data_IF_004957529241
#
_entry.id   IF_004957529241
#
_cell.length_a   1.000
_cell.length_b   1.000
_cell.length_c   1.000
_cell.angle_alpha   90.00
_cell.angle_beta   90.00
_cell.angle_gamma   90.00
#
_symmetry.space_group_name_H-M   'P 1'
#
loop_
_entity.id
_entity.type
_entity.pdbx_description
1 polymer ?
#
# COMPACT_ATOMS: atom_id res chain seq x y z
N UNK A 1 19.52 5.67 -20.50
CA UNK A 1 18.34 4.97 -19.80
C UNK A 1 18.97 3.72 -19.17
N UNK A 2 20.44 2.78 -19.66
CA UNK A 2 21.10 1.84 -19.02
C UNK A 2 21.41 2.14 -17.73
N UNK A 3 21.98 3.24 -17.70
CA UNK A 3 22.82 3.65 -16.63
C UNK A 3 22.03 3.42 -15.47
N UNK A 4 20.93 4.53 -15.78
CA UNK A 4 19.53 4.08 -14.51
C UNK A 4 19.29 3.15 -14.15
N UNK A 5 18.77 2.06 -15.25
CA UNK A 5 18.37 0.66 -15.30
C UNK A 5 19.13 -0.41 -14.71
N UNK A 6 20.31 0.05 -14.74
CA UNK A 6 21.34 -0.76 -13.88
C UNK A 6 21.61 -0.18 -12.47
N UNK A 7 21.60 1.00 -12.57
CA UNK A 7 21.65 1.40 -10.89
C UNK A 7 20.73 1.41 -9.83
N UNK A 8 19.09 0.65 -10.74
CA UNK A 8 17.65 0.76 -10.31
C UNK A 8 17.85 -0.05 -9.79
N UNK A 9 17.74 -1.70 -10.92
CA UNK A 9 17.94 -3.06 -10.35
C UNK A 9 19.05 -3.74 -9.52
N UNK A 10 20.32 -2.92 -9.43
CA UNK A 10 21.19 -3.27 -8.36
C UNK A 10 21.08 -3.05 -6.99
N UNK A 11 21.65 -3.87 -6.35
CA UNK A 11 21.07 -3.96 -4.62
C UNK A 11 19.88 -3.69 -4.50
N UNK A 12 19.52 -2.73 -3.71
CA UNK A 12 18.41 -2.16 -3.17
C UNK A 12 17.91 -1.01 -3.46
N UNK A 13 18.69 -0.68 -4.97
CA UNK A 13 18.75 1.07 -5.15
C UNK A 13 16.64 0.88 -5.40
N UNK A 14 16.13 0.20 -6.03
CA UNK A 14 14.77 0.08 -6.24
C UNK A 14 14.19 0.64 -5.24
N UNK A 15 14.09 0.13 -4.08
CA UNK A 15 13.30 0.01 -2.62
C UNK A 15 14.37 1.35 -2.04
N UNK A 16 14.80 2.20 -2.30
CA UNK A 16 15.62 3.63 -1.46
C UNK A 16 15.14 4.35 -2.95
N UNK A 17 15.66 4.09 -4.00
CA UNK A 17 13.85 5.15 -5.07
C UNK A 17 12.84 5.31 -4.67
N UNK A 18 11.91 4.22 -4.64
CA UNK A 18 10.78 4.08 -4.27
C UNK A 18 10.30 4.79 -3.06
N UNK A 19 10.97 4.59 -1.82
CA UNK A 19 10.97 4.90 -0.69
C UNK A 19 11.14 6.45 -1.04
N UNK A 20 11.85 7.30 -1.33
CA UNK A 20 12.49 8.58 -1.25
C UNK A 20 11.10 9.00 -2.39
N UNK A 21 10.88 8.71 -3.34
CA UNK A 21 9.45 8.89 -4.43
C UNK A 21 7.99 9.26 -3.17
N UNK A 22 7.51 8.13 -2.42
CA UNK A 22 6.93 8.01 -1.84
C UNK A 22 6.88 9.36 -0.54
N UNK A 23 8.25 9.64 -0.10
CA UNK A 23 8.60 10.35 1.01
C UNK A 23 8.24 11.45 0.42
N UNK A 24 8.62 11.79 -0.85
CA UNK A 24 8.55 13.44 -1.42
C UNK A 24 7.10 13.32 -2.15
N UNK A 25 6.38 12.37 -2.45
CA UNK A 25 5.02 12.75 -2.19
C UNK A 25 4.11 12.90 -1.23
N UNK A 26 4.46 12.37 0.13
CA UNK A 26 4.37 12.75 1.38
C UNK A 26 4.34 14.48 1.72
N UNK A 27 5.70 14.93 1.80
CA UNK A 27 5.93 15.94 1.54
C UNK A 27 5.26 17.11 0.67
N UNK A 28 5.26 16.97 -0.60
CA UNK A 28 4.43 17.37 -1.59
C UNK A 28 2.89 17.81 -1.65
N UNK A 29 2.19 16.52 -0.57
CA UNK A 29 0.96 16.67 0.13
C UNK A 29 1.02 17.76 1.34
N UNK A 30 1.87 17.89 2.54
CA UNK A 30 2.04 18.16 3.25
C UNK A 30 2.59 20.13 2.88
N UNK A 31 2.93 20.07 2.01
CA UNK A 31 3.45 21.48 1.29
C UNK A 31 2.21 22.10 0.63
N UNK A 32 1.37 21.37 -0.59
CA UNK A 32 -0.05 21.31 -0.90
C UNK A 32 -0.71 21.91 0.29
N UNK A 33 -1.22 21.17 1.13
CA UNK A 33 -2.19 21.37 2.10
C UNK A 33 -1.99 22.59 3.20
N UNK A 34 -0.83 22.67 3.54
CA UNK A 34 -0.21 24.25 4.20
C UNK A 34 -0.73 24.91 3.38
N UNK A 35 0.20 24.99 2.01
CA UNK A 35 -0.49 26.07 0.87
C UNK A 35 -1.80 26.53 0.78
N UNK A 36 -2.71 25.60 0.52
CA UNK A 36 -4.21 25.56 0.22
C UNK A 36 -4.73 25.96 1.73
N UNK A 37 -4.30 25.83 3.16
CA UNK A 37 -5.10 26.32 4.25
C UNK A 37 -4.52 28.17 3.95
N UNK A 38 -3.56 28.74 3.67
CA UNK A 38 -3.01 30.06 3.69
C UNK A 38 -3.71 30.66 2.74
N UNK A 39 -3.89 30.12 1.52
CA UNK A 39 -4.14 31.02 0.28
C UNK A 39 -5.53 30.99 0.32
N UNK A 40 -6.45 29.42 0.71
CA UNK A 40 -8.04 29.39 -0.06
C UNK A 40 -8.52 29.18 1.83
N UNK A 41 -8.31 30.08 2.38
CA UNK A 41 -9.02 30.24 3.85
C UNK A 41 -10.62 29.59 3.85
N UNK A 42 -10.92 30.27 3.15
CA UNK A 42 -12.53 30.31 2.83
C UNK A 42 -13.43 28.65 2.37
N UNK A 43 -12.60 27.96 1.18
CA UNK A 43 -12.59 26.77 0.66
C UNK A 43 -11.67 25.89 1.13
N UNK A 44 -11.21 26.41 1.97
CA UNK A 44 -10.29 25.08 2.96
C UNK A 44 -11.57 23.94 3.56
N UNK A 45 -11.23 22.74 2.56
CA UNK A 45 -11.87 21.21 3.33
C UNK A 45 -10.78 20.41 3.93
N UNK A 46 -9.68 20.47 4.33
CA UNK A 46 -8.50 20.18 5.00
C UNK A 46 -9.10 19.53 6.04
N UNK A 47 -8.39 18.60 6.75
CA UNK A 47 -8.31 18.00 8.14
C UNK A 47 -9.09 19.20 9.80
N UNK A 48 -10.41 19.17 9.89
CA UNK A 48 -10.95 19.48 11.32
C UNK A 48 -10.29 19.02 12.54
N UNK A 49 -9.50 19.07 13.07
CA UNK A 49 -9.14 18.81 14.23
C UNK A 49 -9.92 19.15 15.42
N UNK A 50 -11.56 18.47 15.60
CA UNK A 50 -12.03 18.69 16.44
C UNK A 50 -12.27 17.65 17.47
N UNK A 51 -12.22 18.15 19.15
CA UNK A 51 -12.34 16.99 19.49
C UNK A 51 -12.46 15.58 19.92
N UNK A 52 -13.81 15.75 19.25
CA UNK A 52 -14.19 14.24 18.40
C UNK A 52 -13.52 13.42 17.41
N UNK A 53 -12.85 14.19 16.24
CA UNK A 53 -12.37 13.56 15.23
C UNK A 53 -10.93 13.73 16.29
N UNK A 54 -10.28 14.23 16.98
CA UNK A 54 -9.02 13.70 18.02
C UNK A 54 -9.30 12.20 18.63
N UNK A 55 -10.19 12.01 19.46
CA UNK A 55 -10.69 10.94 20.11
C UNK A 55 -10.97 10.07 19.22
N UNK A 56 -11.63 9.96 18.37
CA UNK A 56 -11.74 8.63 16.81
C UNK A 56 -10.43 8.28 16.51
N UNK A 57 -10.22 9.29 16.31
CA UNK A 57 -8.14 9.12 15.18
C UNK A 57 -7.54 7.88 17.09
N UNK A 58 -7.61 8.69 18.44
CA UNK A 58 -7.03 7.84 19.56
C UNK A 58 -7.45 6.76 19.43
N UNK A 59 -8.76 6.17 19.58
CA UNK A 59 -9.98 5.06 19.94
C UNK A 59 -9.10 4.09 18.71
N UNK A 60 -9.20 4.67 17.35
CA UNK A 60 -8.68 3.80 16.28
C UNK A 60 -7.33 3.32 16.22
N UNK A 61 -6.19 4.21 16.63
CA UNK A 61 -4.75 3.42 16.71
C UNK A 61 -5.03 2.98 18.21
N UNK A 62 -5.92 3.08 19.50
CA UNK A 62 -5.46 2.07 20.37
C UNK A 62 -5.88 0.86 20.34
N UNK A 63 -7.01 0.76 19.29
CA UNK A 63 -7.80 -0.40 18.63
C UNK A 63 -6.90 -1.31 18.21
N UNK A 64 -6.28 -0.27 16.89
CA UNK A 64 -4.76 -0.72 16.00
C UNK A 64 -3.91 -2.08 16.76
N UNK A 65 -3.08 -0.87 17.71
CA UNK A 65 -2.18 -1.51 18.17
C UNK A 65 -2.73 -2.77 19.24
N UNK A 66 -3.66 -2.49 19.95
CA UNK A 66 -4.42 -3.83 20.57
C UNK A 66 -4.55 -5.41 19.71
N UNK A 67 -5.06 -4.93 18.97
CA UNK A 67 -5.77 -6.01 18.24
C UNK A 67 -4.43 -6.15 17.38
N UNK A 68 -2.85 -5.62 16.99
CA UNK A 68 -1.69 -6.39 16.32
C UNK A 68 -1.03 -7.10 17.23
N UNK A 69 -1.05 -6.54 18.67
CA UNK A 69 -0.49 -6.95 19.88
C UNK A 69 -1.17 -8.38 19.96
N UNK A 70 -2.30 -8.19 20.14
CA UNK A 70 -3.08 -9.93 20.69
C UNK A 70 -2.74 -10.77 19.52
N UNK A 71 -3.10 -10.59 18.27
CA UNK A 71 -2.42 -11.60 17.44
C UNK A 71 -1.36 -11.95 17.21
N UNK A 72 -0.32 -11.19 17.39
CA UNK A 72 1.26 -11.44 17.66
C UNK A 72 1.42 -12.10 18.65
N UNK A 73 0.73 -12.06 19.72
CA UNK A 73 0.76 -12.85 20.97
C UNK A 73 0.23 -14.24 21.22
N UNK A 74 -0.80 -14.31 20.51
CA UNK A 74 -2.33 -15.46 19.81
C UNK A 74 -1.26 -16.27 19.20
N UNK A 75 -0.98 -15.96 18.21
CA UNK A 75 -0.39 -16.47 16.88
C UNK A 75 1.06 -16.36 16.58
N UNK A 76 1.80 -17.06 16.94
CA UNK A 76 3.55 -17.01 16.62
C UNK A 76 3.83 -16.93 15.43
N UNK A 77 3.52 -17.21 14.42
CA UNK A 77 4.34 -16.82 13.39
C UNK A 77 4.26 -15.27 13.17
N UNK A 78 2.82 -14.69 13.57
CA UNK A 78 3.17 -13.41 13.42
C UNK A 78 3.56 -12.43 14.07
N UNK A 79 5.07 -13.04 14.80
CA UNK A 79 5.92 -12.51 15.12
C UNK A 79 6.87 -11.84 14.19
N UNK A 80 7.10 -12.24 13.11
CA UNK A 80 7.68 -12.29 11.89
C UNK A 80 7.39 -10.78 11.50
N UNK A 81 8.58 -10.04 10.90
CA UNK A 81 7.86 -8.61 10.46
C UNK A 81 6.97 -8.82 9.41
N UNK A 82 7.14 -9.47 8.60
CA UNK A 82 6.80 -9.64 6.52
C UNK A 82 5.16 -10.17 6.97
N UNK A 83 4.88 -10.91 8.08
CA UNK A 83 3.32 -11.26 8.35
C UNK A 83 2.80 -10.16 9.51
N UNK A 84 3.75 -9.67 10.17
CA UNK A 84 2.57 -8.41 11.17
C UNK A 84 2.73 -7.39 10.50
N UNK A 85 3.52 -7.28 9.82
CA UNK A 85 2.81 -6.05 9.20
C UNK A 85 1.80 -6.11 7.78
N UNK A 86 1.57 -7.14 7.83
CA UNK A 86 -0.02 -7.40 6.85
C UNK A 86 -0.53 -7.36 7.73
N UNK A 87 -0.72 -7.92 8.78
CA UNK A 87 -1.84 -7.42 9.31
C UNK A 87 -2.39 -6.48 9.57
N UNK A 88 -1.09 -5.69 10.67
CA UNK A 88 -1.22 -3.83 10.90
C UNK A 88 -1.44 -3.08 9.41
N UNK A 89 -0.95 -3.27 8.55
CA UNK A 89 -0.93 -2.29 7.74
C UNK A 89 -2.56 -2.44 7.30
N UNK A 90 -3.09 -3.45 7.32
CA UNK A 90 -4.55 -3.86 6.87
C UNK A 90 -5.20 -2.46 7.83
N UNK A 91 -4.88 -2.47 9.40
CA UNK A 91 -5.86 -1.68 10.20
C UNK A 91 -5.18 -0.54 10.30
N UNK A 92 -4.25 0.06 10.01
CA UNK A 92 -3.71 1.05 9.17
C UNK A 92 -4.57 2.00 7.95
N UNK A 93 -4.03 1.17 6.72
CA UNK A 93 -5.03 1.40 6.11
C UNK A 93 -6.69 1.86 6.24
N UNK A 94 -7.13 1.33 6.96
CA UNK A 94 -8.26 1.70 6.99
C UNK A 94 -8.76 3.22 7.74
N UNK A 95 -7.77 3.22 9.10
CA UNK A 95 -7.42 4.18 9.27
C UNK A 95 -7.50 5.77 8.19
N UNK A 96 -6.06 5.26 7.57
CA UNK A 96 -5.77 6.28 6.79
C UNK A 96 -7.33 6.51 5.64
N UNK A 97 -8.15 5.48 5.29
CA UNK A 97 -8.87 5.58 4.34
C UNK A 97 -10.17 6.34 4.94
N UNK A 98 -10.33 6.60 6.07
CA UNK A 98 -11.49 7.37 6.66
C UNK A 98 -10.82 8.54 7.05
N UNK A 99 -9.80 9.04 7.67
CA UNK A 99 -9.55 9.95 8.39
C UNK A 99 -8.93 11.20 7.06
N UNK A 100 -8.04 10.33 6.39
CA UNK A 100 -7.58 10.87 5.13
C UNK A 100 -5.93 10.64 5.24
N UNK A 101 -5.04 11.42 4.30
CA UNK A 101 -3.48 11.14 4.18
C UNK A 101 -2.79 11.33 5.36
N UNK A 102 -3.14 12.72 5.91
CA UNK A 102 -2.02 13.26 7.00
C UNK A 102 -2.22 12.55 8.05
N UNK A 103 -3.74 11.88 8.02
CA UNK A 103 -4.32 11.19 9.40
C UNK A 103 -3.38 10.11 9.57
N UNK A 104 -3.75 9.04 8.30
CA UNK A 104 -2.95 7.73 8.13
C UNK A 104 -1.74 7.69 8.37
N UNK A 105 -0.68 8.77 8.22
CA UNK A 105 0.81 8.63 8.15
C UNK A 105 1.22 8.46 9.60
N UNK A 106 0.20 9.85 10.18
CA UNK A 106 0.48 10.06 11.76
C UNK A 106 -0.05 8.73 12.53
N UNK A 107 -1.22 8.10 12.10
CA UNK A 107 -1.65 6.99 13.08
C UNK A 107 -0.72 5.37 12.63
N UNK A 108 -0.14 5.48 11.04
CA UNK A 108 0.77 4.43 11.01
C UNK A 108 2.21 4.71 11.76
N UNK A 109 2.81 5.70 11.97
CA UNK A 109 4.07 5.71 12.51
C UNK A 109 4.07 5.40 13.91
N UNK A 110 2.74 5.98 14.69
CA UNK A 110 2.39 5.73 16.26
C UNK A 110 1.99 4.47 16.42
N UNK A 111 1.26 3.87 15.36
CA UNK A 111 0.98 2.14 15.55
C UNK A 111 2.18 1.52 15.49
N UNK A 112 3.11 1.80 14.65
CA UNK A 112 4.47 1.30 14.71
C UNK A 112 4.85 1.29 15.93
N UNK A 113 5.47 2.02 16.04
CA UNK A 113 6.56 2.59 17.37
C UNK A 113 5.67 1.83 18.42
N UNK A 114 4.57 1.72 18.93
CA UNK A 114 3.50 0.93 19.67
C UNK A 114 3.60 -0.19 20.28
N UNK A 115 3.46 -0.77 18.56
CA UNK A 115 3.33 -2.47 18.23
C UNK A 115 4.83 -2.76 18.54
N UNK A 116 6.16 -1.94 18.17
CA UNK A 116 7.68 -2.53 18.43
C UNK A 116 8.18 -2.40 20.07
N UNK A 117 7.18 -1.44 21.10
CA UNK A 117 7.30 -1.29 22.22
C UNK A 117 6.93 -2.46 23.05
N UNK A 118 5.54 -3.13 22.32
CA UNK A 118 4.97 -4.41 22.96
C UNK A 118 5.48 -5.74 22.57
N UNK A 119 5.60 -5.68 21.29
CA UNK A 119 6.34 -7.09 20.38
C UNK A 119 7.60 -6.96 19.86
N UNK A 120 8.30 -6.80 20.29
CA UNK A 120 9.85 -6.65 19.90
C UNK A 120 10.07 -7.48 18.97
N UNK A 121 10.44 -6.85 17.63
CA UNK A 121 10.84 -7.75 16.19
C UNK A 121 12.23 -7.28 15.83
N UNK A 122 12.76 -7.81 14.53
CA UNK A 122 13.43 -7.51 13.61
C UNK A 122 13.30 -5.42 13.08
N UNK A 123 14.09 -5.06 13.62
CA UNK A 123 13.56 -3.51 13.59
C UNK A 123 14.45 -2.74 12.20
N UNK A 124 13.60 -2.80 10.80
CA UNK A 124 14.35 -2.33 9.86
C UNK A 124 13.58 -0.58 9.19
N UNK A 125 14.25 -0.07 8.85
CA UNK A 125 13.75 1.09 8.44
C UNK A 125 12.66 0.60 7.45
N UNK A 126 13.01 -0.01 6.62
CA UNK A 126 12.01 -0.44 5.22
C UNK A 126 10.45 -0.63 5.24
N UNK A 127 10.47 -1.40 7.10
CA UNK A 127 9.02 -1.65 7.36
C UNK A 127 8.33 -0.68 7.68
N UNK A 128 8.94 0.42 8.73
CA UNK A 128 8.73 1.99 9.16
C UNK A 128 7.74 2.17 7.44
N UNK A 129 8.92 2.27 7.00
CA UNK A 129 8.50 3.21 5.55
C UNK A 129 7.30 2.61 4.68
N UNK A 130 6.99 1.22 4.65
CA UNK A 130 6.04 0.56 4.59
C UNK A 130 4.93 0.86 5.12
N UNK A 131 4.46 1.30 6.32
CA UNK A 131 3.26 1.29 7.62
C UNK A 131 2.73 2.53 7.13
N UNK A 132 3.72 3.42 6.94
CA UNK A 132 3.38 5.00 6.79
C UNK A 132 2.79 5.02 5.44
N UNK A 133 3.30 4.33 4.44
CA UNK A 133 2.79 4.46 3.03
C UNK A 133 1.85 3.87 2.54
N UNK A 134 1.24 2.62 3.59
CA UNK A 134 -0.15 2.15 3.62
C UNK A 134 -0.89 3.22 4.51
N UNK A 135 -0.65 3.93 5.21
CA UNK A 135 -1.54 4.87 6.09
C UNK A 135 -1.92 6.04 5.19
N UNK A 136 -0.65 6.72 3.98
CA UNK A 136 -0.59 7.63 2.96
C UNK A 136 -1.73 7.31 1.77
N UNK A 137 -1.21 6.09 1.24
CA UNK A 137 -1.80 5.87 0.28
C UNK A 137 -3.48 5.51 0.02
N UNK A 138 -3.62 4.82 1.28
CA UNK A 138 -5.33 4.68 1.72
C UNK A 138 -6.14 5.95 1.79
N UNK A 139 -5.86 6.97 2.78
CA UNK A 139 -6.15 7.84 2.79
C UNK A 139 -5.60 8.70 1.26
N UNK A 140 -5.06 8.72 0.34
CA UNK A 140 -5.15 9.18 -0.84
C UNK A 140 -6.31 8.87 -1.28
N UNK A 141 -6.93 7.20 -1.22
CA UNK A 141 -7.88 6.15 -1.60
C UNK A 141 -9.19 7.37 -1.51
N UNK A 142 -9.42 7.49 0.12
CA UNK A 142 -10.84 8.55 0.52
C UNK A 142 -10.81 9.52 -0.16
N UNK A 143 -9.97 10.24 -0.74
CA UNK A 143 -10.21 11.25 -1.74
C UNK A 143 -10.64 11.31 -3.25
N UNK A 144 -10.10 9.87 -3.35
CA UNK A 144 -10.96 9.67 -4.92
C UNK A 144 -11.90 9.09 -4.66
N UNK A 145 -13.08 8.62 -3.54
CA UNK A 145 -14.34 8.22 -3.54
C UNK A 145 -14.66 9.57 -3.13
N UNK A 146 -14.08 10.64 -3.15
CA UNK A 146 -14.81 12.23 -3.47
C UNK A 146 -14.98 12.66 -4.48
N UNK A 147 -14.08 12.19 -5.79
CA UNK A 147 -13.97 12.85 -7.07
C UNK A 147 -14.91 11.98 -7.65
N UNK A 148 -14.84 10.57 -7.44
CA UNK A 148 -16.03 9.48 -8.10
C UNK A 148 -17.56 9.78 -8.45
N UNK A 149 -18.08 11.04 -8.26
CA UNK A 149 -19.31 11.19 -7.37
C UNK A 149 -20.89 10.14 -8.56
N UNK A 150 -20.46 8.67 -7.91
CA UNK A 150 -21.55 7.88 -9.00
C UNK A 150 -21.10 7.75 -9.82
N UNK A 151 -20.07 8.04 -10.46
CA UNK A 151 -19.03 7.45 -11.92
C UNK A 151 -17.82 6.18 -11.53
N UNK A 152 -18.91 5.12 -11.56
CA UNK A 152 -17.97 4.18 -11.37
C UNK A 152 -16.74 3.77 -12.14
N UNK A 153 -16.95 3.92 -13.14
CA UNK A 153 -16.05 3.93 -14.21
C UNK A 153 -14.47 4.43 -14.20
N UNK A 154 -14.70 5.90 -13.44
CA UNK A 154 -13.35 6.39 -12.88
C UNK A 154 -12.47 6.03 -12.29
N UNK A 155 -13.32 5.14 -11.30
CA UNK A 155 -12.30 4.73 -10.43
C UNK A 155 -11.68 3.42 -11.19
N UNK A 156 -12.41 2.74 -12.25
CA UNK A 156 -11.80 1.64 -12.78
C UNK A 156 -10.99 1.79 -13.79
N UNK A 157 -11.01 3.50 -14.65
CA UNK A 157 -9.93 3.85 -15.41
C UNK A 157 -9.07 3.72 -14.56
N UNK A 158 -8.94 4.71 -13.39
CA UNK A 158 -7.57 4.89 -12.32
C UNK A 158 -6.73 3.71 -11.97
N UNK A 159 -7.86 2.39 -11.97
CA UNK A 159 -7.02 1.46 -11.51
C UNK A 159 -6.69 0.66 -13.19
N UNK A 160 -6.89 0.63 -13.94
CA UNK A 160 -6.05 -0.01 -15.08
C UNK A 160 -5.21 0.85 -15.26
N UNK A 161 -5.27 2.22 -15.59
CA UNK A 161 -4.03 2.89 -15.57
C UNK A 161 -2.53 3.03 -14.37
N UNK A 162 -3.43 2.68 -13.23
CA UNK A 162 -2.24 2.07 -12.42
C UNK A 162 -1.30 1.18 -12.77
N UNK A 163 -2.43 0.26 -12.93
CA UNK A 163 -1.70 -1.02 -13.42
C UNK A 163 -0.91 -1.39 -14.57
N UNK A 164 -1.47 -0.79 -15.74
CA UNK A 164 -0.36 -0.36 -17.08
C UNK A 164 0.61 0.50 -16.87
N UNK A 165 0.77 1.99 -16.04
CA UNK A 165 2.02 2.66 -15.61
C UNK A 165 2.78 1.39 -15.28
N UNK A 166 2.17 1.12 -14.15
CA UNK A 166 3.26 0.24 -13.19
C UNK A 166 3.86 -1.12 -14.25
N UNK A 167 3.28 -1.37 -15.33
CA UNK A 167 3.66 -2.73 -15.98
C UNK A 167 4.78 -2.07 -16.81
N UNK A 168 4.40 -1.25 -17.49
CA UNK A 168 5.41 -0.34 -18.13
C UNK A 168 6.83 -0.38 -17.57
N UNK A 169 6.27 0.49 -16.81
CA UNK A 169 7.46 1.05 -15.80
C UNK A 169 8.20 0.36 -15.16
N UNK A 170 8.24 -1.02 -14.87
CA UNK A 170 8.86 -1.97 -14.42
C UNK A 170 9.50 -2.99 -15.92
N UNK A 171 8.64 -3.11 -16.80
CA UNK A 171 8.97 -3.65 -18.34
C UNK A 171 10.13 -2.73 -18.77
N UNK A 172 10.46 -1.40 -18.80
CA UNK A 172 11.24 -0.60 -19.09
C UNK A 172 12.57 -0.70 -18.80
N UNK A 173 12.39 -0.36 -17.22
CA UNK A 173 13.69 -1.09 -16.42
C UNK A 173 14.30 -2.27 -16.66
N UNK A 174 13.75 -3.87 -16.67
CA UNK A 174 13.80 -5.17 -17.03
C UNK A 174 14.57 -4.86 -18.55
N UNK A 175 14.46 -4.17 -19.15
CA UNK A 175 14.45 -4.30 -20.17
C UNK A 175 15.81 -3.50 -20.73
N UNK A 176 16.28 -2.50 -20.19
CA UNK A 176 17.34 -1.88 -19.83
C UNK A 176 18.48 -2.19 -19.26
N UNK A 177 18.36 -3.13 -18.12
CA UNK A 177 19.23 -3.81 -17.30
C UNK A 177 20.39 -4.74 -17.97
N UNK A 178 21.19 -4.49 -18.22
CA UNK A 178 22.11 -5.55 -18.60
C UNK A 178 23.31 -6.12 -17.80
N UNK A 179 22.49 -6.39 -16.54
CA UNK A 179 23.11 -7.20 -15.47
C UNK A 179 22.42 -8.82 -16.00
N UNK A 180 22.79 -9.72 -14.50
CA UNK A 180 22.22 -11.14 -14.28
C UNK A 180 21.30 -10.84 -13.64
N UNK A 181 20.23 -11.72 -12.99
CA UNK A 181 19.25 -11.27 -12.69
C UNK A 181 19.30 -12.85 -11.71
N UNK A 182 19.98 -12.84 -10.69
CA UNK A 182 19.92 -14.07 -9.73
C UNK A 182 18.73 -14.19 -8.52
N UNK A 183 17.96 -15.35 -8.84
CA UNK A 183 17.46 -15.70 -7.54
C UNK A 183 17.66 -17.21 -7.08
N UNK A 184 17.96 -16.92 -5.80
CA UNK A 184 18.32 -17.83 -4.51
C UNK A 184 19.71 -19.16 -5.61
N UNK A 185 20.74 -18.23 -5.94
CA UNK A 185 21.77 -18.82 -6.71
C UNK A 185 21.05 -19.69 -8.21
N UNK A 186 20.14 -19.75 -8.54
CA UNK A 186 19.67 -19.61 -10.03
C UNK A 186 19.51 -18.44 -10.76
N UNK A 187 20.78 -18.31 -11.89
CA UNK A 187 20.56 -17.23 -13.04
C UNK A 187 19.09 -17.57 -13.59
N UNK A 188 18.32 -16.61 -13.88
CA UNK A 188 17.18 -16.51 -14.26
C UNK A 188 17.85 -15.42 -15.45
N UNK A 189 16.89 -15.65 -16.73
CA UNK A 189 16.87 -15.06 -17.85
C UNK A 189 15.72 -13.45 -18.17
N UNK A 190 16.45 -12.48 -18.56
CA UNK A 190 15.75 -11.22 -18.39
C UNK A 190 14.10 -11.53 -18.94
N UNK A 191 14.41 -12.96 -19.96
CA UNK A 191 12.70 -12.50 -20.77
C UNK A 191 12.07 -14.06 -18.84
N UNK A 192 12.17 -14.61 -18.87
CA UNK A 192 11.55 -15.18 -17.61
C UNK A 192 10.98 -13.86 -16.58
N UNK A 193 12.01 -13.15 -16.13
CA UNK A 193 11.62 -12.13 -14.96
C UNK A 193 10.57 -11.52 -15.43
N UNK A 194 10.69 -11.14 -16.79
CA UNK A 194 9.37 -10.28 -17.51
C UNK A 194 7.99 -10.63 -17.69
N UNK A 195 7.55 -12.31 -17.97
CA UNK A 195 6.72 -13.22 -17.72
C UNK A 195 6.12 -13.32 -17.04
N UNK A 196 6.90 -13.36 -15.29
CA UNK A 196 6.81 -13.63 -14.16
C UNK A 196 5.36 -12.17 -13.51
N UNK A 197 6.70 -11.20 -13.90
CA UNK A 197 5.61 -9.83 -13.68
C UNK A 197 4.19 -9.30 -14.48
N UNK A 198 4.73 -9.33 -15.56
CA UNK A 198 3.70 -9.56 -16.64
C UNK A 198 2.57 -10.30 -16.73
N UNK A 199 2.82 -11.68 -15.83
CA UNK A 199 2.19 -13.32 -15.56
C UNK A 199 1.37 -12.28 -14.46
N UNK A 200 1.78 -12.03 -12.91
CA UNK A 200 1.26 -11.35 -11.94
C UNK A 200 0.59 -10.61 -12.27
N UNK A 201 0.66 -9.38 -12.95
CA UNK A 201 -0.18 -8.08 -13.22
C UNK A 201 -1.19 -8.40 -14.11
N UNK A 202 -1.16 -9.36 -15.17
CA UNK A 202 -2.39 -9.66 -16.03
C UNK A 202 -3.62 -10.48 -14.96
N UNK A 203 -3.00 -11.42 -14.40
CA UNK A 203 -3.81 -12.07 -13.31
C UNK A 203 -4.34 -11.18 -12.45
N UNK A 204 -3.64 -10.21 -12.50
CA UNK A 204 -4.18 -9.29 -11.12
C UNK A 204 -5.41 -8.72 -11.60
N UNK A 205 -5.38 -8.21 -13.06
CA UNK A 205 -6.13 -7.39 -13.84
C UNK A 205 -7.27 -8.27 -14.27
N UNK A 206 -7.45 -9.65 -14.57
CA UNK A 206 -8.22 -10.39 -14.59
C UNK A 206 -9.48 -10.66 -13.36
N UNK A 207 -8.92 -10.71 -12.13
CA UNK A 207 -9.82 -10.68 -10.47
C UNK A 207 -10.75 -9.44 -10.48
N UNK A 208 -9.51 -8.25 -10.72
CA UNK A 208 -10.17 -6.72 -10.57
C UNK A 208 -11.33 -6.65 -11.97
N UNK A 209 -11.12 -7.07 -13.08
CA UNK A 209 -12.22 -7.35 -14.06
C UNK A 209 -13.30 -8.22 -13.92
N UNK A 210 -13.34 -9.76 -13.24
CA UNK A 210 -14.36 -10.24 -12.99
C UNK A 210 -15.15 -9.74 -12.02
N UNK A 211 -14.50 -8.98 -10.47
CA UNK A 211 -15.07 -8.46 -9.39
C UNK A 211 -15.92 -7.21 -10.11
N UNK A 212 -15.34 -6.65 -11.29
CA UNK A 212 -16.21 -5.41 -11.48
C UNK A 212 -17.35 -5.91 -12.35
N UNK A 213 -17.72 -7.12 -13.46
CA UNK A 213 -18.58 -8.11 -14.32
C UNK A 213 -19.71 -8.31 -13.24
N UNK A 214 -19.32 -9.15 -12.05
CA UNK A 214 -20.17 -10.06 -11.07
C UNK A 214 -20.62 -8.96 -10.69
N UNK A 215 -20.15 -8.04 -10.15
CA UNK A 215 -21.22 -6.72 -9.35
C UNK A 215 -21.63 -5.74 -10.29
N UNK A 216 -21.45 -5.63 -11.06
CA UNK A 216 -22.39 -4.60 -12.40
C UNK A 216 -23.07 -5.76 -12.93
N UNK A 217 -23.12 -6.73 -13.12
CA UNK A 217 -24.43 -8.00 -13.17
C UNK A 217 -25.60 -7.61 -12.59
N UNK A 218 -24.66 -8.06 -11.14
CA UNK A 218 -25.87 -7.70 -9.81
C UNK A 218 -26.60 -6.28 -9.58
N UNK A 219 -26.14 -5.85 -9.97
CA UNK A 219 -26.43 -4.29 -10.29
C UNK A 219 -26.34 -3.53 -8.99
N UNK A 220 -25.21 -4.03 -7.89
CA UNK A 220 -24.94 -3.54 -6.66
C UNK A 220 -24.19 -2.10 -6.42
N UNK A 221 -24.75 -1.22 -7.43
CA UNK A 221 -24.03 0.42 -7.70
C UNK A 221 -23.22 0.75 -6.41
N UNK A 222 -24.03 0.62 -4.94
CA UNK A 222 -23.50 1.13 -3.88
C UNK A 222 -22.14 0.68 -3.68
N UNK A 223 -22.32 -1.01 -3.20
CA UNK A 223 -21.38 -1.58 -3.52
C UNK A 223 -20.18 -1.66 -4.19
N UNK A 224 -20.34 -1.08 -5.55
CA UNK A 224 -18.92 -1.08 -6.68
C UNK A 224 -18.38 0.21 -6.33
N UNK A 225 -19.24 1.64 -5.62
CA UNK A 225 -18.66 2.43 -5.43
C UNK A 225 -17.65 2.59 -3.87
N UNK A 226 -17.74 1.60 -3.12
CA UNK A 226 -16.98 1.53 -1.85
C UNK A 226 -16.19 0.64 -2.33
N UNK A 227 -16.34 0.11 -3.19
CA UNK A 227 -15.25 -1.38 -3.06
C UNK A 227 -14.27 -0.66 -4.48
N UNK A 228 -14.40 -0.23 -5.26
CA UNK A 228 -13.19 0.09 -6.49
C UNK A 228 -12.25 0.62 -5.68
N UNK A 229 -12.12 2.40 -5.15
CA UNK A 229 -11.56 2.89 -4.30
C UNK A 229 -10.57 2.03 -3.34
N UNK A 230 -10.96 1.16 -2.69
CA UNK A 230 -10.47 -0.02 -2.23
C UNK A 230 -9.55 -0.71 -2.76
N UNK A 231 -9.64 -1.45 -3.91
CA UNK A 231 -9.01 -1.76 -4.48
C UNK A 231 -8.11 -1.33 -5.28
N UNK A 232 -8.30 -0.18 -5.62
CA UNK A 232 -7.18 1.01 -6.09
C UNK A 232 -6.32 1.01 -5.04
N UNK A 233 -6.46 1.48 -4.19
CA UNK A 233 -5.64 1.94 -2.75
C UNK A 233 -4.65 0.92 -2.56
N UNK A 234 -5.90 -0.54 -2.11
CA UNK A 234 -4.92 -1.85 -1.96
C UNK A 234 -4.10 -2.35 -3.41
N UNK A 235 -4.31 -2.05 -4.62
CA UNK A 235 -3.72 -2.62 -5.43
C UNK A 235 -2.29 -1.72 -5.39
N UNK A 236 -2.08 -0.18 -5.54
CA UNK A 236 -1.10 0.84 -5.53
C UNK A 236 -0.23 0.10 -4.07
N UNK A 237 -0.90 0.12 -2.74
CA UNK A 237 -0.08 0.09 -1.70
C UNK A 237 0.63 -1.36 -1.82
N UNK A 238 -0.18 -2.55 -2.36
CA UNK A 238 1.07 -3.61 -2.51
C UNK A 238 2.05 -3.99 -3.71
N UNK A 239 1.67 -2.74 -4.93
CA UNK A 239 2.79 -3.14 -5.79
C UNK A 239 3.80 -2.01 -5.38
N UNK A 240 3.68 -0.90 -4.58
CA UNK A 240 4.35 0.46 -4.40
C UNK A 240 5.38 -0.30 -2.86
N UNK A 241 4.37 -0.43 -2.57
CA UNK A 241 4.86 -0.34 -0.71
C UNK A 241 5.46 -1.74 -0.61
N UNK A 242 4.10 -2.91 -0.87
CA UNK A 242 4.49 -4.18 -0.67
C UNK A 242 6.10 -4.80 -1.64
N UNK A 243 5.73 -4.90 -2.62
CA UNK A 243 6.26 -5.37 -3.72
C UNK A 243 7.61 -4.58 -3.82
N UNK A 244 8.11 -3.61 -3.78
CA UNK A 244 9.63 -3.08 -3.70
C UNK A 244 10.11 -2.45 -2.69
N UNK A 245 9.40 -1.95 -1.27
CA UNK A 245 9.94 -1.39 -0.59
C UNK A 245 10.64 -2.36 0.64
N UNK A 246 9.17 -3.40 0.90
CA UNK A 246 9.00 -4.46 2.01
C UNK A 246 10.36 -5.45 1.49
N UNK A 247 9.87 -5.66 0.15
CA UNK A 247 11.42 -6.78 -0.21
C UNK A 247 12.38 -6.83 0.13
N UNK A 248 13.01 -5.42 0.22
CA UNK A 248 14.15 -4.88 0.41
C UNK A 248 14.58 -5.11 2.14
N UNK A 249 13.43 -4.86 3.24
CA UNK A 249 13.49 -5.72 4.31
C UNK A 249 13.39 -7.16 5.20
N UNK A 250 12.98 -7.76 3.98
CA UNK A 250 12.37 -9.35 3.50
C UNK A 250 14.15 -10.06 3.86
N UNK A 251 14.58 -9.21 2.58
CA UNK A 251 15.77 -9.80 2.04
C UNK A 251 16.91 -9.31 3.45
N UNK A 252 16.64 -8.08 4.17
CA UNK A 252 17.75 -8.00 5.43
C UNK A 252 17.19 -8.67 6.56
N UNK A 253 16.21 -9.58 6.67
CA UNK A 253 16.01 -10.26 7.98
C UNK A 253 16.03 -11.31 7.63
N UNK A 254 16.19 -11.84 6.88
CA UNK A 254 16.73 -13.37 6.17
C UNK A 254 17.94 -13.53 5.94
N UNK A 255 19.16 -12.27 6.38
CA UNK A 255 20.57 -12.43 6.04
C UNK A 255 21.09 -12.81 4.54
N UNK A 256 20.07 -12.29 3.79
CA UNK A 256 20.18 -12.69 2.22
C UNK A 256 21.31 -11.43 1.80
N UNK A 257 22.62 -10.96 2.17
CA UNK A 257 23.01 -9.54 1.55
C UNK A 257 23.36 -9.47 -0.03
N UNK A 258 22.46 -8.47 -0.47
CA UNK A 258 23.17 -8.41 -1.83
C UNK A 258 21.67 -8.58 -2.87
N UNK A 259 22.11 -8.07 -4.01
CA UNK A 259 21.19 -7.71 -5.33
C UNK A 259 20.04 -9.23 -5.15
N UNK A 260 20.93 -10.36 -5.15
CA UNK A 260 20.35 -11.79 -5.08
C UNK A 260 19.10 -12.11 -3.94
N UNK A 261 19.19 -11.26 -3.09
CA UNK A 261 18.14 -11.53 -1.71
C UNK A 261 16.61 -10.18 -2.04
N UNK A 262 17.31 -9.19 -2.88
CA UNK A 262 16.14 -8.65 -2.79
C UNK A 262 15.26 -8.63 -3.87
N UNK A 263 16.05 -9.29 -5.40
CA UNK A 263 15.43 -9.53 -6.14
C UNK A 263 14.34 -10.82 -6.25
N UNK A 264 14.86 -11.89 -5.50
CA UNK A 264 13.78 -12.97 -4.85
C UNK A 264 13.02 -13.02 -4.23
N UNK A 265 13.06 -12.07 -2.86
CA UNK A 265 11.79 -11.57 -2.30
C UNK A 265 11.10 -10.52 -3.44
N UNK A 266 11.43 -9.87 -4.07
CA UNK A 266 10.58 -8.83 -4.66
C UNK A 266 9.53 -9.81 -5.86
N UNK A 267 10.52 -10.90 -6.14
CA UNK A 267 9.52 -11.74 -7.47
C UNK A 267 8.08 -12.63 -6.15
N UNK A 268 8.63 -13.17 -5.12
CA UNK A 268 8.33 -13.60 -4.51
C UNK A 268 6.51 -12.73 -4.14
N UNK A 269 6.78 -11.80 -3.69
CA UNK A 269 6.33 -10.85 -3.60
C UNK A 269 5.03 -10.88 -4.71
N UNK A 270 5.03 -10.45 -5.69
CA UNK A 270 4.85 -9.85 -6.79
C UNK A 270 3.86 -10.93 -7.20
N UNK A 271 4.24 -12.48 -7.21
CA UNK A 271 3.46 -13.81 -6.79
C UNK A 271 2.46 -13.94 -6.13
N UNK A 272 2.47 -13.46 -5.08
CA UNK A 272 1.24 -13.43 -3.87
C UNK A 272 0.34 -12.24 -4.15
N UNK A 273 0.60 -10.99 -4.79
CA UNK A 273 0.31 -9.80 -5.32
C UNK A 273 -1.26 -9.79 -5.18
N UNK A 274 -1.61 -10.67 -6.36
CA UNK A 274 -3.02 -10.56 -7.00
C UNK A 274 -3.93 -11.39 -5.80
N UNK A 275 -3.74 -12.64 -4.71
CA UNK A 275 -4.33 -13.15 -3.54
C UNK A 275 -4.04 -12.18 -2.90
N UNK A 276 -2.95 -11.16 -2.28
CA UNK A 276 -3.37 -9.83 -1.39
C UNK A 276 -3.97 -9.26 -1.49
N UNK A 277 -4.04 -8.58 -2.74
CA UNK A 277 -5.14 -7.75 -3.08
C UNK A 277 -6.47 -8.17 -2.93
N UNK A 278 -6.69 -9.06 -3.16
CA UNK A 278 -8.06 -9.76 -3.04
C UNK A 278 -8.79 -9.89 -1.49
N UNK A 279 -7.68 -10.43 -0.66
CA UNK A 279 -8.24 -10.99 0.97
C UNK A 279 -7.81 -9.63 1.56
N UNK A 280 -6.85 -8.67 1.13
CA UNK A 280 -6.94 -7.13 1.44
C UNK A 280 -8.46 -6.20 1.33
N UNK A 281 -8.48 -6.26 0.14
CA UNK A 281 -9.84 -5.61 -0.32
C UNK A 281 -10.83 -6.11 0.37
N UNK A 282 -11.11 -7.68 0.86
CA UNK A 282 -12.43 -8.03 1.47
C UNK A 282 -12.55 -7.39 2.70
N UNK A 283 -11.39 -7.65 3.65
CA UNK A 283 -11.52 -7.18 4.81
C UNK A 283 -11.35 -5.77 5.02
N UNK A 284 -10.81 -4.65 4.06
CA UNK A 284 -11.13 -3.44 3.98
C UNK A 284 -12.31 -3.07 3.80
N UNK A 285 -13.12 -3.81 3.00
CA UNK A 285 -14.80 -3.48 2.86
C UNK A 285 -15.56 -4.05 3.85
N UNK A 286 -15.25 -4.93 4.45
CA UNK A 286 -16.20 -5.11 5.71
C UNK A 286 -16.16 -4.84 6.36
N UNK A 287 -14.77 -4.06 6.96
CA UNK A 287 -14.56 -3.55 8.06
C UNK A 287 -14.72 -1.70 7.92
N UNK A 288 -14.71 -1.25 6.20
CA UNK A 288 -15.15 0.07 6.59
C UNK A 288 -16.61 -0.11 6.43
N UNK A 289 -17.22 -1.07 6.34
CA UNK A 289 -18.97 -1.16 6.15
C UNK A 289 -19.17 -0.99 7.22
N UNK A 290 -19.08 -1.84 8.20
CA UNK A 290 -19.20 -1.56 9.77
C UNK A 290 -18.36 -0.58 10.53
N UNK A 291 -17.58 -0.09 10.40
CA UNK A 291 -17.21 1.26 11.01
C UNK A 291 -17.92 2.65 10.60
N UNK A 292 -18.02 3.14 9.30
CA UNK A 292 -18.37 3.91 8.72
C UNK A 292 -19.81 4.55 9.14
N UNK A 293 -20.98 3.68 9.32
CA UNK A 293 -21.90 4.44 10.06
C UNK A 293 -21.96 4.80 12.05
N UNK A 294 -20.25 4.30 12.60
CA UNK A 294 -20.32 4.91 13.86
C UNK A 294 -19.30 6.21 13.57
N UNK A 295 -18.89 6.88 12.69
CA UNK A 295 -17.91 7.58 12.43
C UNK A 295 -19.32 8.68 11.63
N UNK A 296 -19.68 9.77 12.60
CA UNK A 296 -20.49 10.77 11.71
C UNK A 296 -19.28 11.70 11.62
N UNK A 297 -19.22 11.99 10.20
CA UNK A 297 -18.19 13.56 9.82
C UNK A 297 -19.23 14.49 9.93
N UNK A 298 -18.77 15.54 11.07
CA UNK A 298 -19.20 16.58 11.36
C UNK A 298 -18.77 17.24 10.18
N UNK A 299 -19.85 17.89 9.20
CA UNK A 299 -19.83 19.40 8.01
C UNK A 299 -19.19 20.16 8.53
#
# INVERSE_FOLDING_TARGET
MEKISNWLLDGNNLAYAMSGLIGAFILAYFIYNTFSYVVLKERYHGIRFTTKNIAYITMFTAINVSVTVVISLTIPITVFPPIRIAFEGVMVKITGFIFGPIIGVLVAVITEVLVMIFVPSFIHPAFIIVVISFGFIAGIGSSLLRLGKGYNWVNMLLINLFIVCFAVFILVITDYYTGDINIFDINVTKEVYKWFFSGSILVCLFFIWIIYFVLFFKKSTKTLHILLPIILFATASEYISTSLISAWGDAGFLGIEGSKGYSAMLISRLIQAPLKILFNSTVLYFTYKAVHPLIKRDR
#
